data_IF_396120378518
#
_entry.id   IF_396120378518
#
_cell.length_a   1.000
_cell.length_b   1.000
_cell.length_c   1.000
_cell.angle_alpha   90.00
_cell.angle_beta   90.00
_cell.angle_gamma   90.00
#
_symmetry.space_group_name_H-M   'P 1'
#
loop_
_entity.id
_entity.type
_entity.pdbx_description
1 polymer ?
#
# COMPACT_ATOMS: atom_id res chain seq x y z
N UNK A 1 -5.80 -15.98 24.89
CA UNK A 1 -5.46 -15.86 23.49
C UNK A 1 -6.23 -14.39 22.83
N UNK A 2 -7.09 -13.76 23.35
CA UNK A 2 -8.03 -12.69 22.55
C UNK A 2 -6.65 -11.56 22.35
N UNK A 3 -6.10 -11.08 23.29
CA UNK A 3 -5.33 -10.31 23.95
C UNK A 3 -3.82 -10.39 22.79
N UNK A 4 -3.30 -11.59 22.45
CA UNK A 4 -2.41 -11.87 21.54
C UNK A 4 -2.68 -11.83 19.95
N UNK A 5 -4.19 -11.79 19.34
CA UNK A 5 -4.82 -11.49 18.18
C UNK A 5 -4.99 -10.49 17.73
N UNK A 6 -5.83 -9.48 19.06
CA UNK A 6 -5.43 -7.84 19.00
C UNK A 6 -4.25 -7.18 18.91
N UNK A 7 -3.11 -8.02 19.79
CA UNK A 7 -2.26 -7.25 19.13
C UNK A 7 -1.20 -7.77 17.81
N UNK A 8 -1.73 -8.89 17.59
CA UNK A 8 -0.84 -9.12 16.11
C UNK A 8 -2.07 -8.49 15.00
N UNK A 9 -3.65 -8.13 14.94
CA UNK A 9 -4.23 -7.78 14.58
C UNK A 9 -4.20 -5.76 14.38
N UNK A 10 -3.43 -5.91 15.28
CA UNK A 10 -3.22 -4.04 15.77
C UNK A 10 -1.34 -3.71 15.06
N UNK A 11 -0.50 -4.84 14.98
CA UNK A 11 0.97 -4.94 14.20
C UNK A 11 0.32 -4.95 12.32
N UNK A 12 0.39 -3.71 11.99
CA UNK A 12 0.19 -3.76 11.13
C UNK A 12 1.87 -3.97 10.43
N UNK A 13 2.39 -5.61 10.20
CA UNK A 13 3.62 -6.11 9.99
C UNK A 13 3.66 -5.86 8.74
N UNK A 14 4.27 -4.64 7.50
CA UNK A 14 4.25 -4.55 6.50
C UNK A 14 4.86 -5.67 6.34
N UNK A 15 4.46 -6.74 5.21
CA UNK A 15 5.78 -7.66 4.63
C UNK A 15 5.50 -6.81 3.27
N UNK A 16 6.75 -7.30 2.35
CA UNK A 16 6.84 -7.05 0.98
C UNK A 16 6.84 -8.65 0.61
N UNK A 17 5.63 -8.36 -0.40
CA UNK A 17 5.17 -10.29 -0.84
C UNK A 17 5.68 -9.57 -2.07
N UNK A 18 6.18 -8.98 -3.20
CA UNK A 18 6.57 -8.87 -4.61
C UNK A 18 8.03 -8.16 -4.93
N UNK A 19 8.69 -8.18 -5.69
CA UNK A 19 9.85 -7.05 -6.11
C UNK A 19 9.13 -5.84 -6.41
N UNK A 20 10.10 -4.80 -5.70
CA UNK A 20 9.97 -3.69 -5.91
C UNK A 20 9.21 -2.73 -7.88
N UNK A 21 9.34 -3.60 -8.49
CA UNK A 21 9.05 -2.94 -9.88
C UNK A 21 8.00 -4.19 -10.58
N UNK A 22 7.56 -4.62 -9.30
CA UNK A 22 5.78 -5.42 -9.95
C UNK A 22 5.14 -4.66 -10.77
N UNK A 23 4.65 -5.08 -12.04
CA UNK A 23 2.90 -4.41 -12.53
C UNK A 23 2.20 -4.24 -11.35
N UNK A 24 1.00 -3.33 -11.20
CA UNK A 24 0.68 -3.21 -10.17
C UNK A 24 -0.52 -4.28 -10.63
N UNK A 25 -0.91 -4.50 -11.77
CA UNK A 25 -2.12 -5.55 -12.71
C UNK A 25 -1.69 -6.70 -12.05
N UNK A 26 -0.20 -7.24 -11.70
CA UNK A 26 -0.07 -8.78 -11.80
C UNK A 26 -0.16 -8.27 -10.11
N UNK A 27 0.48 -7.42 -9.09
CA UNK A 27 0.11 -7.47 -7.86
C UNK A 27 -1.41 -7.76 -7.61
N UNK A 28 -1.97 -6.96 -8.50
CA UNK A 28 -3.77 -6.86 -8.08
C UNK A 28 -4.14 -8.97 -8.65
N UNK A 29 -3.66 -9.61 -9.48
CA UNK A 29 -3.80 -10.95 -10.05
C UNK A 29 -3.60 -11.53 -8.46
N UNK A 30 -2.56 -11.29 -7.75
CA UNK A 30 -2.04 -12.02 -6.92
C UNK A 30 -2.76 -12.23 -5.64
N UNK A 31 -3.17 -10.86 -5.34
CA UNK A 31 -4.38 -10.36 -4.34
C UNK A 31 -5.36 -11.18 -4.73
N UNK A 32 -6.04 -11.16 -5.84
CA UNK A 32 -7.16 -11.82 -6.11
C UNK A 32 -7.17 -13.35 -5.77
N UNK A 33 -6.17 -14.27 -6.60
CA UNK A 33 -5.85 -15.37 -6.13
C UNK A 33 -5.73 -15.68 -4.47
N UNK A 34 -4.81 -15.24 -3.86
CA UNK A 34 -4.98 -15.04 -2.32
C UNK A 34 -5.86 -14.55 -1.40
N UNK A 35 -7.16 -14.02 -1.83
CA UNK A 35 -8.11 -13.92 -1.63
C UNK A 35 -9.05 -14.97 -1.89
N UNK A 36 -9.19 -15.75 -3.26
CA UNK A 36 -9.46 -17.07 -3.21
C UNK A 36 -9.03 -18.16 -2.58
N UNK A 37 -7.73 -18.06 -2.02
CA UNK A 37 -7.03 -19.37 -1.03
C UNK A 37 -8.11 -19.16 0.08
N UNK A 38 -8.24 -18.10 0.53
CA UNK A 38 -8.50 -18.04 1.90
C UNK A 38 -7.89 -17.52 3.26
N UNK A 39 -6.75 -17.22 2.97
CA UNK A 39 -5.78 -16.87 3.98
C UNK A 39 -4.87 -15.46 4.29
N UNK A 40 -5.68 -14.51 3.40
CA UNK A 40 -5.61 -13.62 3.43
C UNK A 40 -6.47 -12.20 3.72
N UNK A 41 -6.98 -11.51 4.83
CA UNK A 41 -7.89 -10.35 5.21
C UNK A 41 -7.44 -9.32 4.51
N UNK A 42 -6.05 -8.81 4.57
CA UNK A 42 -5.66 -6.92 4.23
C UNK A 42 -4.60 -6.88 3.31
N UNK A 43 -4.91 -7.77 2.31
CA UNK A 43 -4.00 -7.63 0.92
C UNK A 43 -4.01 -5.99 0.39
N UNK A 44 -3.10 -4.60 0.09
CA UNK A 44 -3.32 -3.67 -0.35
C UNK A 44 -1.91 -3.34 -1.02
N UNK A 45 -2.43 -3.00 -2.48
CA UNK A 45 -0.86 -2.52 -3.19
C UNK A 45 -0.40 -1.06 -3.00
N UNK A 46 0.00 -0.82 -2.39
CA UNK A 46 1.14 0.59 -1.92
C UNK A 46 2.22 0.83 -3.34
N UNK A 47 1.87 2.03 -3.60
CA UNK A 47 3.57 2.68 -4.43
C UNK A 47 4.11 3.81 -3.65
N UNK A 48 5.66 3.77 -3.58
CA UNK A 48 6.44 4.67 -3.47
C UNK A 48 5.91 6.02 -4.63
N UNK A 49 5.37 7.27 -3.48
CA UNK A 49 5.26 8.51 -4.00
C UNK A 49 5.50 9.87 -3.11
N UNK A 50 5.58 10.61 -3.50
CA UNK A 50 5.96 12.39 -2.82
C UNK A 50 4.69 12.32 -2.45
N UNK A 51 4.89 12.42 -0.72
CA UNK A 51 3.96 12.58 -0.12
C UNK A 51 3.45 14.17 -0.10
N UNK A 52 2.15 14.10 -0.01
CA UNK A 52 1.60 15.10 -0.20
C UNK A 52 0.69 15.87 0.77
N UNK A 53 1.03 16.96 1.43
CA UNK A 53 -0.19 17.79 2.63
C UNK A 53 -1.32 17.89 2.29
N UNK A 54 -2.56 17.95 3.55
CA UNK A 54 -3.94 17.70 3.25
C UNK A 54 -4.38 18.59 2.15
N UNK A 55 -3.30 19.30 1.65
CA UNK A 55 -3.27 20.53 0.37
C UNK A 55 -2.96 20.81 -0.42
N UNK A 56 -2.60 19.41 -0.56
CA UNK A 56 -1.79 18.90 -2.00
C UNK A 56 -0.35 19.01 -2.33
N UNK A 57 0.39 20.07 -1.25
CA UNK A 57 1.92 20.32 -1.44
C UNK A 57 2.80 19.29 -1.22
N UNK A 58 3.67 18.60 -2.06
CA UNK A 58 4.85 17.85 -1.15
C UNK A 58 5.29 18.03 -0.40
N UNK A 59 5.27 17.19 0.86
CA UNK A 59 6.18 17.39 2.06
C UNK A 59 7.51 17.64 1.92
N UNK A 60 8.32 18.56 1.99
CA UNK A 60 9.69 18.80 1.28
C UNK A 60 10.50 18.41 3.03
N UNK A 61 11.19 17.77 2.96
CA UNK A 61 12.45 17.60 3.57
C UNK A 61 12.88 18.75 3.84
N UNK A 62 13.00 19.16 5.26
CA UNK A 62 13.85 20.56 5.39
C UNK A 62 15.48 20.81 5.18
N UNK A 63 15.99 19.46 5.67
CA UNK A 63 17.34 19.18 5.39
C UNK A 63 17.83 19.17 3.97
N UNK A 64 17.14 17.92 2.88
CA UNK A 64 17.55 17.99 1.92
C UNK A 64 16.76 18.93 0.93
N UNK A 65 15.72 19.49 0.96
CA UNK A 65 15.02 20.04 0.28
C UNK A 65 14.36 19.52 -0.86
N UNK A 66 14.25 18.06 -0.88
CA UNK A 66 14.10 17.20 -1.80
C UNK A 66 12.50 16.77 -0.88
N UNK A 67 11.19 16.55 -1.95
CA UNK A 67 10.17 15.87 -1.20
C UNK A 67 10.32 14.66 -1.09
N UNK A 68 9.38 14.55 0.36
CA UNK A 68 9.41 13.11 0.68
C UNK A 68 9.07 11.76 0.22
N UNK A 69 9.56 11.04 -0.12
CA UNK A 69 9.03 9.68 -0.59
C UNK A 69 8.42 9.26 0.69
N UNK A 70 7.18 8.20 0.33
CA UNK A 70 6.31 8.05 1.36
C UNK A 70 5.88 6.59 0.63
N UNK A 71 5.06 5.57 1.33
CA UNK A 71 4.02 4.83 0.72
C UNK A 71 2.30 5.34 0.74
N UNK A 72 2.03 5.60 -0.38
CA UNK A 72 0.55 5.49 -0.45
C UNK A 72 -0.09 4.58 -1.10
N UNK A 73 -1.55 4.00 -0.73
CA UNK A 73 -2.41 3.68 -1.42
C UNK A 73 -2.78 3.75 -2.87
N UNK A 74 -2.41 2.43 -3.33
CA UNK A 74 -2.44 2.36 -4.94
C UNK A 74 -4.12 2.57 -5.01
N UNK A 75 -4.38 3.32 -5.52
CA UNK A 75 -6.08 3.40 -6.68
C UNK A 75 -5.83 2.90 -7.47
N UNK A 76 -6.36 1.69 -8.20
CA UNK A 76 -6.44 1.71 -9.62
C UNK A 76 -7.70 2.55 -10.23
N UNK A 77 -7.09 3.39 -11.12
CA UNK A 77 -7.76 4.41 -11.72
C UNK A 77 -8.80 3.09 -12.60
N UNK A 78 -10.29 2.83 -11.96
CA UNK A 78 -11.49 2.05 -13.16
C UNK A 78 -11.26 3.28 -14.40
N UNK A 79 -10.90 2.67 -15.29
CA UNK A 79 -11.84 3.68 -16.43
C UNK A 79 -13.16 3.64 -16.22
N UNK A 80 -13.64 4.92 -15.75
CA UNK A 80 -14.73 5.05 -15.67
C UNK A 80 -15.58 4.95 -16.96
N UNK A 81 -16.53 3.55 -17.72
CA UNK A 81 -16.79 3.56 -18.77
C UNK A 81 -17.77 4.53 -19.25
N UNK A 82 -17.68 5.76 -20.21
CA UNK A 82 -18.57 6.68 -20.35
C UNK A 82 -19.53 5.54 -21.36
#
# INVERSE_FOLDING_TARGET
>A
MEQRAAAIMASEKVKQLSHLFDAPQYAQQFIELARKSGQCRDLRIRAKCELTDAKGKPVINPKTKMPRIGWMEYHHATPTAA
#
